data_IF_902290484244
#
_entry.id   IF_902290484244
#
_cell.length_a   1.000
_cell.length_b   1.000
_cell.length_c   1.000
_cell.angle_alpha   90.00
_cell.angle_beta   90.00
_cell.angle_gamma   90.00
#
_symmetry.space_group_name_H-M   'P 1'
#
loop_
_entity.id
_entity.type
_entity.pdbx_description
1 polymer ?
#
# COMPACT_ATOMS: atom_id res chain seq x y z
N UNK A 1 -28.26 23.49 35.04
CA UNK A 1 -27.54 23.57 35.88
C UNK A 1 -26.13 23.24 34.71
N UNK A 2 -24.79 23.67 34.55
CA UNK A 2 -23.33 23.69 34.31
C UNK A 2 -23.39 22.79 32.82
N UNK A 3 -23.06 23.65 31.50
CA UNK A 3 -22.40 24.80 30.83
C UNK A 3 -20.91 24.57 30.38
N UNK A 4 -20.28 25.02 29.99
CA UNK A 4 -18.94 25.68 29.31
C UNK A 4 -19.00 24.19 27.36
N UNK A 5 -19.05 24.64 26.44
CA UNK A 5 -18.07 25.23 25.49
C UNK A 5 -16.50 25.10 25.63
N UNK A 6 -15.93 24.73 24.55
CA UNK A 6 -15.16 25.39 23.51
C UNK A 6 -14.33 24.16 22.61
N UNK A 7 -14.41 24.33 21.40
CA UNK A 7 -13.50 25.15 20.58
C UNK A 7 -13.79 24.86 18.88
N UNK A 8 -14.17 25.65 18.22
CA UNK A 8 -13.72 25.52 16.76
C UNK A 8 -12.35 25.83 15.93
N UNK A 9 -12.06 25.73 14.82
CA UNK A 9 -11.37 26.45 14.50
C UNK A 9 -9.51 26.55 14.12
N UNK A 10 -8.94 25.62 12.69
CA UNK A 10 -8.26 26.48 12.41
C UNK A 10 -7.96 25.69 11.28
N UNK A 11 -8.43 26.33 10.05
CA UNK A 11 -7.98 27.38 8.81
C UNK A 11 -7.21 26.03 7.70
N UNK A 12 -8.17 26.21 6.64
CA UNK A 12 -8.25 27.18 5.23
C UNK A 12 -7.52 28.32 4.96
N UNK A 13 -6.36 28.24 4.02
CA UNK A 13 -5.99 29.19 3.88
C UNK A 13 -5.12 28.87 2.27
N UNK A 14 -5.50 28.89 1.28
CA UNK A 14 -4.65 29.63 0.02
C UNK A 14 -5.64 29.71 -1.27
N UNK A 15 -6.29 31.07 -1.49
CA UNK A 15 -6.72 31.69 -2.09
C UNK A 15 -7.15 33.16 -2.14
N UNK A 16 -5.59 33.85 -2.54
CA UNK A 16 -6.24 35.35 -3.06
C UNK A 16 -5.65 35.86 -3.56
N UNK A 17 -4.95 35.90 -4.99
CA UNK A 17 -4.03 37.18 -5.38
C UNK A 17 -4.32 38.36 -5.48
N UNK A 18 -3.94 39.33 -5.21
CA UNK A 18 -3.91 40.70 -5.67
C UNK A 18 -3.52 40.95 -7.00
N UNK A 19 -4.55 41.87 -7.48
CA UNK A 19 -4.40 42.84 -8.11
C UNK A 19 -3.08 43.70 -9.52
N UNK A 20 -3.37 43.66 -10.57
CA UNK A 20 -2.86 45.10 -11.62
C UNK A 20 -1.72 45.38 -12.02
N UNK A 21 -1.56 45.98 -13.39
CA UNK A 21 -0.36 46.26 -13.88
C UNK A 21 -0.41 46.51 -15.03
N UNK A 22 -1.06 47.51 -15.62
CA UNK A 22 -0.70 47.94 -16.98
C UNK A 22 0.13 47.29 -18.26
N UNK A 23 -0.47 47.58 -19.33
CA UNK A 23 -0.28 47.85 -20.67
C UNK A 23 1.02 48.82 -21.12
N UNK A 24 2.16 48.42 -21.99
CA UNK A 24 2.33 49.02 -22.78
C UNK A 24 3.35 48.06 -24.23
N UNK A 25 2.68 48.35 -25.09
CA UNK A 25 4.26 47.76 -26.42
C UNK A 25 5.14 49.05 -26.80
N UNK A 26 5.84 48.52 -26.68
CA UNK A 26 7.20 48.91 -28.43
C UNK A 26 8.30 48.22 -28.16
N UNK A 27 8.40 47.61 -29.57
CA UNK A 27 9.58 47.10 -30.54
C UNK A 27 10.72 47.64 -30.51
N UNK A 28 11.82 47.54 -30.99
CA UNK A 28 12.81 46.54 -30.48
C UNK A 28 14.35 47.26 -30.86
N UNK A 29 14.93 47.36 -29.84
CA UNK A 29 16.46 47.52 -30.00
C UNK A 29 17.82 46.30 -30.34
N UNK A 30 18.53 45.89 -31.03
CA UNK A 30 20.00 45.05 -31.65
C UNK A 30 20.82 45.48 -30.47
N UNK A 31 21.52 44.53 -29.71
CA UNK A 31 22.62 44.71 -28.69
C UNK A 31 23.14 42.96 -28.84
N UNK A 32 24.18 43.33 -29.96
CA UNK A 32 25.72 41.98 -29.57
C UNK A 32 26.18 42.33 -28.20
N UNK A 33 26.28 41.09 -27.53
CA UNK A 33 27.05 40.62 -26.70
C UNK A 33 27.15 39.02 -26.41
N UNK A 34 28.57 38.26 -25.96
CA UNK A 34 28.79 37.46 -26.03
C UNK A 34 28.23 36.81 -24.93
N UNK A 35 28.32 35.34 -24.62
CA UNK A 35 28.23 34.38 -23.92
C UNK A 35 28.59 34.32 -22.71
N UNK A 36 28.57 34.82 -21.41
CA UNK A 36 29.41 34.62 -20.38
C UNK A 36 28.85 33.05 -19.64
N UNK A 37 30.18 32.52 -19.44
CA UNK A 37 29.60 31.32 -18.48
C UNK A 37 29.80 31.28 -17.17
N UNK A 38 28.55 30.72 -17.15
CA UNK A 38 27.91 31.14 -15.63
C UNK A 38 27.87 29.35 -15.45
N UNK A 39 29.16 29.23 -14.10
CA UNK A 39 29.08 27.92 -13.41
C UNK A 39 27.84 27.84 -12.54
N UNK A 40 27.41 26.64 -12.54
CA UNK A 40 26.23 25.71 -11.83
C UNK A 40 25.98 26.32 -11.06
N UNK A 41 25.22 26.99 -9.66
CA UNK A 41 24.57 27.37 -8.34
C UNK A 41 24.47 25.84 -7.99
N UNK A 42 25.83 25.62 -6.66
CA UNK A 42 25.21 24.34 -6.01
C UNK A 42 24.14 24.57 -5.11
N UNK A 43 23.25 24.20 -5.15
CA UNK A 43 22.28 24.10 -4.41
C UNK A 43 22.77 23.60 -2.63
N UNK A 44 22.25 24.36 -1.88
CA UNK A 44 22.60 24.36 -0.68
C UNK A 44 22.26 22.74 0.21
N UNK A 45 23.04 22.75 1.14
CA UNK A 45 22.36 21.31 1.41
C UNK A 45 21.48 21.46 2.18
N UNK A 46 20.35 20.22 2.08
CA UNK A 46 18.96 19.88 2.34
C UNK A 46 18.70 19.96 3.89
N UNK A 47 18.34 21.20 4.72
CA UNK A 47 18.01 21.55 5.83
C UNK A 47 17.37 19.92 6.27
N UNK A 48 18.31 19.60 7.96
CA UNK A 48 18.06 18.35 8.62
C UNK A 48 16.59 18.11 8.67
N UNK A 49 16.72 16.94 8.40
CA UNK A 49 14.88 16.48 8.40
C UNK A 49 13.80 16.36 9.92
N UNK A 50 13.55 17.38 10.45
CA UNK A 50 12.91 17.36 11.91
C UNK A 50 12.12 16.32 12.22
N UNK A 51 11.73 15.35 11.46
CA UNK A 51 11.06 14.36 11.57
C UNK A 51 11.63 13.37 11.90
N UNK A 52 12.77 12.47 10.93
CA UNK A 52 13.96 11.86 11.42
C UNK A 52 14.64 11.92 12.36
N UNK A 53 15.15 13.13 12.88
CA UNK A 53 15.86 13.47 14.12
C UNK A 53 14.93 13.24 15.28
N UNK A 54 13.49 13.69 15.00
CA UNK A 54 12.31 13.59 16.08
C UNK A 54 12.45 11.57 16.45
N UNK A 55 12.24 10.84 15.63
CA UNK A 55 11.86 9.63 15.42
C UNK A 55 13.20 8.89 16.19
N UNK A 56 14.33 9.36 15.97
CA UNK A 56 15.71 8.48 15.89
C UNK A 56 15.86 8.76 17.50
N UNK A 57 15.53 9.81 17.99
CA UNK A 57 15.79 10.09 19.25
C UNK A 57 14.77 9.65 20.36
N UNK A 58 13.94 8.82 19.53
CA UNK A 58 12.70 7.81 20.46
C UNK A 58 13.25 6.57 20.99
N UNK A 59 13.14 6.28 22.01
CA UNK A 59 14.10 4.98 22.46
C UNK A 59 13.62 4.05 22.15
N UNK A 60 14.36 3.24 21.48
CA UNK A 60 13.95 2.08 20.41
C UNK A 60 13.90 1.06 21.23
N UNK A 61 12.72 -0.08 21.19
CA UNK A 61 12.04 -1.02 21.66
C UNK A 61 13.39 -2.13 21.84
N UNK A 62 13.39 -2.59 23.31
CA UNK A 62 14.99 -3.43 23.34
C UNK A 62 14.51 -4.36 22.23
N UNK A 63 14.90 -5.12 21.26
CA UNK A 63 15.70 -6.33 20.73
C UNK A 63 15.38 -7.11 21.58
N UNK A 64 14.73 -7.85 21.77
CA UNK A 64 15.01 -9.40 22.51
C UNK A 64 16.00 -9.91 22.26
N UNK A 65 17.00 -10.59 22.67
CA UNK A 65 18.60 -11.37 22.12
C UNK A 65 18.29 -12.63 21.95
N UNK A 66 19.00 -13.36 20.75
CA UNK A 66 18.86 -14.27 19.97
C UNK A 66 19.43 -15.11 20.90
N UNK A 67 19.08 -16.40 21.38
CA UNK A 67 19.14 -17.86 21.48
C UNK A 67 18.84 -18.60 20.52
N UNK A 68 20.36 -19.41 20.60
CA UNK A 68 20.17 -20.47 19.34
C UNK A 68 18.96 -21.14 18.83
N UNK A 69 18.89 -21.68 17.37
CA UNK A 69 17.55 -21.86 17.34
C UNK A 69 17.66 -23.48 17.10
N UNK A 70 16.45 -24.27 18.58
CA UNK A 70 16.02 -25.10 18.42
C UNK A 70 15.03 -25.94 17.50
N UNK A 71 14.72 -26.57 16.78
CA UNK A 71 14.21 -27.19 15.53
C UNK A 71 12.49 -27.73 16.33
N UNK A 72 11.77 -26.68 16.46
CA UNK A 72 10.37 -26.20 17.30
C UNK A 72 9.20 -25.84 16.10
N UNK A 73 8.41 -26.16 15.11
CA UNK A 73 7.23 -26.00 14.50
C UNK A 73 6.69 -24.60 15.13
N UNK A 74 7.53 -23.43 14.57
CA UNK A 74 6.49 -21.95 14.93
C UNK A 74 5.81 -21.93 13.72
N UNK A 75 4.32 -21.32 13.94
CA UNK A 75 2.79 -20.74 13.68
C UNK A 75 4.02 -19.49 12.78
N UNK A 76 4.16 -19.76 11.23
CA UNK A 76 4.73 -18.93 10.62
C UNK A 76 3.27 -18.03 10.29
N UNK A 77 3.67 -17.01 11.32
CA UNK A 77 3.16 -15.51 11.17
C UNK A 77 3.52 -14.71 10.03
N UNK A 78 3.00 -14.47 9.39
CA UNK A 78 3.66 -13.09 8.25
C UNK A 78 4.20 -11.77 8.91
N UNK A 79 5.79 -11.79 8.07
CA UNK A 79 6.06 -10.67 8.64
C UNK A 79 5.23 -9.38 8.41
N UNK A 80 5.39 -8.27 9.70
CA UNK A 80 4.74 -7.57 9.49
C UNK A 80 5.05 -5.90 8.31
N UNK A 81 4.64 -4.98 8.21
CA UNK A 81 5.61 -4.47 7.27
C UNK A 81 6.03 -3.33 8.01
N UNK A 82 6.98 -2.99 7.79
CA UNK A 82 8.08 -1.77 7.96
C UNK A 82 7.46 -0.60 7.64
N UNK A 83 8.90 0.36 7.59
CA UNK A 83 8.46 1.46 6.74
C UNK A 83 8.52 1.36 5.58
N UNK A 84 7.41 2.34 4.97
CA UNK A 84 7.46 1.93 3.30
C UNK A 84 7.08 3.95 2.74
N UNK A 85 7.95 3.65 1.44
CA UNK A 85 7.30 4.86 0.91
C UNK A 85 6.41 5.09 -0.06
N UNK A 86 5.49 5.89 0.44
CA UNK A 86 4.03 6.34 -0.65
C UNK A 86 4.42 7.38 -1.81
N UNK A 87 4.23 7.22 -2.94
CA UNK A 87 4.33 8.09 -3.78
C UNK A 87 2.88 8.46 -4.39
N UNK A 88 2.87 10.00 -4.97
CA UNK A 88 1.89 10.60 -5.59
C UNK A 88 0.09 10.93 -5.00
N UNK A 89 -0.56 11.56 -5.98
CA UNK A 89 -2.21 11.47 -5.51
C UNK A 89 -2.60 11.88 -6.84
N UNK A 90 -2.49 10.66 -7.73
CA UNK A 90 -2.85 11.13 -9.11
C UNK A 90 -4.40 10.33 -9.40
N UNK A 91 -4.70 11.57 -10.26
CA UNK A 91 -6.38 11.50 -10.71
C UNK A 91 -6.61 10.32 -11.67
N UNK A 92 -5.29 10.56 -12.64
CA UNK A 92 -5.37 9.03 -13.52
C UNK A 92 -4.53 7.99 -13.18
N UNK A 93 -5.44 7.08 -13.24
CA UNK A 93 -4.67 5.76 -13.06
C UNK A 93 -3.79 5.23 -13.81
N UNK A 94 -3.28 5.61 -15.01
CA UNK A 94 -2.17 5.11 -16.00
C UNK A 94 -0.60 6.07 -15.20
N UNK A 95 -1.18 6.94 -14.63
CA UNK A 95 0.26 7.79 -14.11
C UNK A 95 0.94 6.65 -12.81
N UNK A 96 -0.29 6.07 -12.27
CA UNK A 96 -0.09 4.77 -10.79
C UNK A 96 0.87 3.41 -11.27
N UNK A 97 0.33 3.27 -13.01
CA UNK A 97 0.75 2.25 -13.31
C UNK A 97 1.86 2.50 -13.90
N UNK A 98 1.89 3.50 -14.81
CA UNK A 98 3.58 3.91 -15.34
C UNK A 98 4.82 3.85 -14.09
N UNK A 99 4.14 4.44 -12.98
CA UNK A 99 5.25 4.33 -11.60
C UNK A 99 5.79 3.22 -11.40
N UNK A 100 4.49 2.31 -11.08
CA UNK A 100 4.60 0.69 -10.80
C UNK A 100 5.73 0.06 -11.62
N UNK A 101 5.35 0.35 -12.53
CA UNK A 101 6.22 -0.34 -13.59
C UNK A 101 7.85 -0.13 -13.81
N UNK A 102 7.72 1.44 -13.96
CA UNK A 102 8.97 1.91 -13.69
C UNK A 102 10.04 1.71 -12.88
N UNK A 103 9.44 1.38 -11.50
CA UNK A 103 10.17 1.01 -10.20
C UNK A 103 10.26 -0.59 -10.30
N UNK A 104 9.45 -1.50 -10.33
CA UNK A 104 9.45 -2.98 -10.28
C UNK A 104 10.19 -3.26 -11.64
N UNK A 105 10.96 -2.82 -12.45
CA UNK A 105 11.83 -2.73 -13.49
C UNK A 105 13.17 -2.32 -12.98
N UNK A 106 13.19 -1.93 -11.75
CA UNK A 106 14.55 -1.78 -11.01
C UNK A 106 14.27 -2.60 -9.92
N UNK A 107 13.99 -3.99 -9.60
CA UNK A 107 13.79 -4.69 -8.83
C UNK A 107 13.05 -4.36 -7.71
N UNK A 108 12.22 -2.95 -7.47
CA UNK A 108 11.25 -2.10 -6.50
C UNK A 108 10.14 -2.89 -6.60
N UNK A 109 9.74 -3.95 -5.02
CA UNK A 109 8.36 -4.18 -4.97
C UNK A 109 7.23 -3.22 -4.46
N UNK A 110 6.93 -2.49 -5.45
CA UNK A 110 5.76 -1.62 -6.03
C UNK A 110 4.56 -1.87 -5.66
N UNK A 111 3.61 -1.26 -5.62
CA UNK A 111 2.13 -1.97 -5.44
C UNK A 111 1.39 -0.51 -5.41
N UNK A 112 0.61 0.00 -6.16
CA UNK A 112 -0.41 1.17 -6.16
C UNK A 112 -1.80 0.67 -5.80
N UNK A 113 -2.66 1.94 -5.23
CA UNK A 113 -4.28 1.35 -4.82
C UNK A 113 -4.19 2.82 -5.15
N UNK A 114 -6.44 2.61 -4.62
CA UNK A 114 -7.03 3.78 -4.77
C UNK A 114 -6.91 4.09 -3.41
N UNK A 115 -7.07 5.44 -2.98
CA UNK A 115 -6.97 5.93 -1.86
C UNK A 115 -8.66 6.03 -1.49
N UNK A 116 -9.04 6.61 -0.32
CA UNK A 116 -10.23 6.41 0.13
C UNK A 116 -11.10 8.05 -0.55
N UNK A 117 -9.66 8.49 -0.76
CA UNK A 117 -9.67 10.49 -1.25
C UNK A 117 -10.33 10.36 -2.55
N UNK A 118 -10.33 9.03 -3.18
CA UNK A 118 -10.82 8.82 -4.68
C UNK A 118 -8.95 8.76 -5.64
N UNK A 119 -8.18 9.18 -5.24
CA UNK A 119 -7.00 9.50 -5.59
C UNK A 119 -6.16 7.88 -6.39
N UNK A 120 -4.98 7.86 -6.67
CA UNK A 120 -4.16 6.74 -6.96
C UNK A 120 -3.05 6.87 -6.16
N UNK A 121 -2.45 6.24 -5.22
CA UNK A 121 -1.06 6.46 -4.59
C UNK A 121 0.19 4.99 -4.88
N UNK A 122 1.02 5.11 -5.52
CA UNK A 122 1.86 4.17 -5.10
C UNK A 122 2.87 3.83 -3.59
N UNK A 123 2.85 2.39 -3.71
CA UNK A 123 3.74 2.47 -2.08
C UNK A 123 4.67 1.37 -2.14
N UNK A 124 5.62 1.64 -2.06
CA UNK A 124 6.87 0.41 -2.31
C UNK A 124 7.75 0.49 -0.73
N UNK A 125 8.74 -0.32 -0.60
CA UNK A 125 9.93 -0.88 0.14
C UNK A 125 9.05 -1.85 1.81
N UNK A 126 9.71 -1.77 2.56
CA UNK A 126 9.35 -2.58 4.04
C UNK A 126 10.96 -2.44 4.79
N UNK A 127 11.06 -0.80 5.17
CA UNK A 127 12.73 -1.04 5.60
C UNK A 127 12.31 -1.17 7.08
N UNK A 128 13.32 -1.34 7.71
CA UNK A 128 13.81 -1.45 9.17
C UNK A 128 13.42 -0.52 9.54
N UNK A 129 14.03 0.62 9.02
CA UNK A 129 14.14 2.01 10.04
C UNK A 129 13.53 3.02 8.44
N UNK A 130 12.88 4.43 8.92
CA UNK A 130 12.54 5.44 9.11
C UNK A 130 13.47 5.85 7.76
N UNK A 131 14.87 6.35 8.11
CA UNK A 131 16.19 6.41 7.71
C UNK A 131 16.46 5.78 6.47
N UNK A 132 16.43 4.56 6.51
CA UNK A 132 16.51 3.49 5.21
C UNK A 132 15.12 3.53 4.39
N UNK A 133 14.52 3.69 4.94
CA UNK A 133 13.03 4.05 3.75
C UNK A 133 13.17 5.38 3.29
N UNK A 134 13.74 6.52 4.21
CA UNK A 134 14.03 7.73 2.86
C UNK A 134 15.18 7.84 2.41
N UNK A 135 16.16 7.54 2.41
CA UNK A 135 17.54 7.13 2.04
C UNK A 135 17.09 6.42 0.72
N UNK A 136 16.31 5.45 0.72
CA UNK A 136 16.14 4.79 -0.69
C UNK A 136 14.98 5.96 -1.71
N UNK A 137 13.90 6.48 -0.87
CA UNK A 137 13.07 7.80 -1.54
C UNK A 137 13.62 8.78 -1.91
N UNK A 138 14.62 9.16 -1.37
CA UNK A 138 15.24 10.45 -1.96
C UNK A 138 16.67 9.83 -2.80
N UNK A 139 17.07 8.79 -3.14
CA UNK A 139 17.78 8.39 -3.94
C UNK A 139 17.03 7.96 -5.49
N UNK A 140 15.85 7.94 -5.44
CA UNK A 140 15.04 7.87 -6.41
C UNK A 140 14.50 9.06 -6.82
N UNK A 141 14.10 10.16 -5.96
CA UNK A 141 13.81 11.37 -5.33
C UNK A 141 15.07 12.07 -6.91
N UNK A 142 16.34 11.68 -6.46
CA UNK A 142 17.29 12.16 -7.43
C UNK A 142 17.61 12.02 -8.78
N UNK A 143 16.73 10.52 -8.44
CA UNK A 143 17.31 9.93 -9.76
C UNK A 143 15.99 10.35 -10.90
N UNK A 144 15.06 11.03 -10.56
CA UNK A 144 14.06 11.47 -11.29
C UNK A 144 13.15 10.44 -11.30
N UNK A 145 12.81 9.45 -10.81
CA UNK A 145 11.87 8.48 -10.88
C UNK A 145 10.67 8.64 -9.94
N UNK A 146 10.68 9.53 -9.08
CA UNK A 146 9.29 9.67 -7.91
C UNK A 146 9.45 11.17 -7.66
N UNK A 147 8.14 11.79 -7.59
CA UNK A 147 8.56 13.24 -7.16
C UNK A 147 8.56 12.99 -5.71
N UNK A 148 7.29 14.29 -4.99
CA UNK A 148 7.49 14.09 -3.51
C UNK A 148 6.83 12.72 -3.09
N UNK A 149 7.22 12.40 -2.01
CA UNK A 149 6.87 11.15 -0.81
C UNK A 149 6.90 11.42 0.14
N UNK A 150 5.94 10.46 0.59
CA UNK A 150 5.78 10.74 2.26
C UNK A 150 6.30 9.51 2.68
N UNK A 151 7.12 9.22 3.76
CA UNK A 151 7.39 7.73 4.65
C UNK A 151 5.90 7.23 5.26
N UNK A 152 5.56 6.04 5.11
CA UNK A 152 4.27 5.23 5.97
C UNK A 152 4.93 4.98 7.36
N UNK A 153 4.83 5.05 7.89
CA UNK A 153 5.16 4.48 9.85
C UNK A 153 4.84 2.84 9.76
N UNK A 154 4.94 2.26 10.31
CA UNK A 154 4.68 0.84 10.74
C UNK A 154 3.73 1.26 11.60
N UNK A 155 3.69 1.71 12.52
CA UNK A 155 2.77 2.34 13.62
C UNK A 155 1.04 2.96 13.26
N UNK A 156 0.72 3.07 11.91
CA UNK A 156 -0.30 4.17 11.35
C UNK A 156 -0.97 2.61 10.83
N UNK A 157 -0.26 1.34 10.37
CA UNK A 157 -1.37 0.73 10.04
C UNK A 157 -2.34 -0.34 11.08
N UNK A 158 -3.08 -0.40 10.58
CA UNK A 158 -4.33 -1.26 11.35
C UNK A 158 -4.09 -2.12 11.94
N UNK A 159 -2.63 -3.09 11.99
CA UNK A 159 -2.21 -3.95 12.51
C UNK A 159 -1.70 -3.70 13.79
N UNK A 160 -0.85 -2.42 13.81
CA UNK A 160 -0.24 -1.79 14.61
C UNK A 160 -0.95 -1.46 15.24
N UNK A 161 -1.85 -0.56 15.39
CA UNK A 161 -2.48 0.23 16.17
C UNK A 161 -3.80 -0.35 17.09
N UNK A 162 -4.23 -1.46 16.43
CA UNK A 162 -4.94 -2.60 16.90
C UNK A 162 -4.11 -3.22 18.16
N UNK A 163 -2.88 -3.75 17.58
CA UNK A 163 -2.23 -4.29 19.02
C UNK A 163 -2.07 -3.54 19.88
N UNK A 164 -1.98 -2.16 19.48
CA UNK A 164 -1.27 -1.44 20.48
C UNK A 164 -2.32 -0.73 21.61
N UNK A 165 -3.61 -0.38 20.69
CA UNK A 165 -4.59 0.12 21.44
C UNK A 165 -5.45 -1.19 22.23
N UNK A 166 -5.07 -1.99 21.80
CA UNK A 166 -6.58 -3.39 21.81
C UNK A 166 -7.86 -3.23 21.20
N UNK A 167 -8.20 -1.93 20.67
CA UNK A 167 -9.41 -1.71 20.24
C UNK A 167 -9.22 -1.76 18.67
N UNK A 168 -10.75 -2.33 18.05
CA UNK A 168 -10.42 -3.24 16.84
C UNK A 168 -10.69 -4.52 16.62
N UNK A 169 -11.08 -4.79 15.70
CA UNK A 169 -10.84 -6.63 14.87
C UNK A 169 -9.93 -6.25 13.68
N UNK A 170 -8.51 -6.82 13.17
CA UNK A 170 -7.68 -6.91 12.07
C UNK A 170 -8.33 -7.61 11.45
N UNK A 171 -9.39 -8.59 11.47
CA UNK A 171 -9.84 -9.58 10.47
C UNK A 171 -11.27 -9.00 9.56
N UNK A 172 -11.57 -7.91 10.46
CA UNK A 172 -12.73 -7.19 10.31
C UNK A 172 -12.15 -6.05 9.34
N UNK A 173 -11.14 -5.41 9.38
CA UNK A 173 -10.27 -4.38 9.12
C UNK A 173 -10.06 -4.80 7.06
N UNK A 174 -9.36 -6.15 7.31
CA UNK A 174 -9.06 -6.90 6.02
C UNK A 174 -10.06 -6.66 4.87
N UNK A 175 -11.11 -7.79 5.71
CA UNK A 175 -12.54 -7.75 4.74
C UNK A 175 -12.96 -6.32 4.66
N UNK A 176 -13.21 -5.47 5.10
CA UNK A 176 -13.30 -3.77 5.19
C UNK A 176 -12.66 -3.13 4.23
N UNK A 177 -11.34 -3.71 3.63
CA UNK A 177 -10.50 -3.18 3.15
C UNK A 177 -10.42 -3.49 1.20
N UNK A 178 -10.69 -5.23 1.47
CA UNK A 178 -11.42 -5.83 0.81
C UNK A 178 -12.88 -5.04 -0.04
N UNK A 179 -14.03 -4.83 0.96
CA UNK A 179 -15.10 -4.24 0.27
C UNK A 179 -14.62 -3.06 -0.41
N UNK A 180 -13.94 -2.31 -0.08
CA UNK A 180 -12.97 -0.64 -0.75
C UNK A 180 -12.77 -1.09 -2.59
N UNK A 181 -12.30 -2.23 -2.71
CA UNK A 181 -12.21 -2.86 -3.94
C UNK A 181 -13.59 -3.45 -4.78
N UNK A 182 -14.57 -3.44 -4.41
CA UNK A 182 -16.28 -3.90 -4.74
C UNK A 182 -16.07 -3.03 -6.45
N UNK A 183 -16.49 -4.02 -7.49
CA UNK A 183 -16.60 -3.45 -8.40
C UNK A 183 -15.49 -3.04 -9.61
N UNK A 184 -14.34 -3.17 -8.78
CA UNK A 184 -12.82 -3.15 -10.10
C UNK A 184 -12.93 -4.22 -10.75
N UNK A 185 -12.42 -4.14 -12.04
CA UNK A 185 -12.10 -4.61 -13.06
C UNK A 185 -11.03 -6.11 -12.49
N UNK A 186 -11.35 -7.05 -13.06
CA UNK A 186 -9.82 -8.02 -13.32
C UNK A 186 -9.05 -7.90 -14.38
N UNK A 187 -7.82 -7.39 -13.74
CA UNK A 187 -6.76 -8.07 -14.73
C UNK A 187 -5.46 -8.67 -14.22
N UNK A 188 -4.93 -9.31 -15.03
CA UNK A 188 -3.61 -10.30 -15.20
C UNK A 188 -2.45 -9.54 -14.33
N UNK A 189 -1.93 -9.83 -13.33
CA UNK A 189 -1.06 -8.85 -12.77
C UNK A 189 -1.41 -7.81 -12.00
N UNK A 190 -2.48 -7.18 -12.00
CA UNK A 190 -3.22 -6.37 -11.15
C UNK A 190 -3.41 -6.02 -10.38
N UNK A 191 -3.16 -4.65 -9.52
CA UNK A 191 -2.99 -4.96 -7.82
C UNK A 191 -4.12 -3.27 -7.80
N UNK A 192 -5.11 -3.12 -8.45
CA UNK A 192 -5.47 -1.86 -8.22
C UNK A 192 -7.15 -1.80 -8.11
N UNK A 193 -8.13 -0.60 -8.30
CA UNK A 193 -9.69 -0.53 -8.52
C UNK A 193 -9.62 0.09 -10.03
N UNK A 194 -8.73 0.34 -10.86
CA UNK A 194 -9.08 1.31 -12.05
C UNK A 194 -8.21 0.22 -13.36
N UNK A 195 -7.16 -0.56 -13.17
CA UNK A 195 -6.52 -1.31 -13.72
C UNK A 195 -6.52 -2.69 -13.24
N UNK A 196 -7.45 -2.67 -12.07
CA UNK A 196 -8.34 -3.83 -11.98
C UNK A 196 -7.29 -4.63 -10.84
N UNK A 197 -8.06 -6.17 -10.07
CA UNK A 197 -6.81 -6.81 -9.50
C UNK A 197 -6.74 -8.21 -10.32
N UNK A 198 -5.43 -9.01 -10.21
CA UNK A 198 -5.52 -10.41 -10.15
C UNK A 198 -6.09 -10.68 -8.92
N UNK A 199 -6.57 -12.17 -8.84
CA UNK A 199 -6.89 -12.76 -7.78
C UNK A 199 -5.40 -12.39 -6.27
N UNK A 200 -4.42 -12.79 -6.73
CA UNK A 200 -3.35 -12.19 -5.51
C UNK A 200 -2.90 -10.92 -5.45
N UNK A 201 -3.24 -10.19 -6.27
CA UNK A 201 -2.74 -8.85 -5.84
C UNK A 201 -3.71 -8.48 -5.01
N UNK A 202 -5.02 -8.28 -5.18
CA UNK A 202 -5.99 -7.91 -4.32
C UNK A 202 -5.77 -8.60 -3.08
N UNK A 203 -5.21 -10.04 -2.56
CA UNK A 203 -4.94 -10.41 -1.46
C UNK A 203 -4.06 -9.72 -0.91
N UNK A 204 -3.17 -9.32 -1.77
CA UNK A 204 -1.67 -8.59 -0.92
C UNK A 204 -1.78 -7.42 -0.61
N UNK A 205 -2.53 -6.71 -1.62
CA UNK A 205 -3.00 -5.12 -1.12
C UNK A 205 -3.78 -4.86 -0.01
N UNK A 206 -4.77 -5.79 0.18
CA UNK A 206 -5.37 -5.94 1.14
C UNK A 206 -4.96 -5.63 2.33
N UNK A 207 -3.94 -7.41 2.51
CA UNK A 207 -3.10 -7.22 3.84
C UNK A 207 -1.84 -6.48 3.98
N UNK A 208 -1.47 -5.66 2.77
CA UNK A 208 0.04 -4.94 2.97
C UNK A 208 -0.87 -3.53 3.45
N UNK A 209 -2.01 -2.82 2.89
CA UNK A 209 -2.47 -1.79 3.71
C UNK A 209 -3.11 -1.61 4.85
N UNK A 210 -2.78 -3.15 5.65
CA UNK A 210 -3.06 -3.43 7.15
C UNK A 210 -1.47 -4.23 7.73
N UNK A 211 -0.58 -3.79 7.40
CA UNK A 211 0.69 -3.79 7.91
C UNK A 211 1.28 -5.46 8.02
N UNK A 212 0.18 -6.22 6.84
CA UNK A 212 1.09 -7.95 6.84
C UNK A 212 1.54 -7.96 5.29
N UNK A 213 2.90 -8.27 5.57
CA UNK A 213 3.55 -8.53 4.23
C UNK A 213 3.13 -9.83 3.96
N UNK A 214 1.84 -9.77 2.96
CA UNK A 214 2.02 -10.85 2.25
C UNK A 214 2.25 -11.00 0.95
N UNK A 215 2.82 -12.21 0.29
CA UNK A 215 3.39 -12.62 -0.81
C UNK A 215 2.65 -11.82 -2.08
N UNK A 216 2.95 -11.63 -3.47
CA UNK A 216 2.32 -11.50 -4.19
C UNK A 216 2.01 -12.61 -5.22
N UNK A 217 2.12 -13.58 -5.48
CA UNK A 217 1.77 -14.87 -5.61
C UNK A 217 1.21 -15.81 -4.98
N UNK A 218 -0.11 -16.03 -5.39
CA UNK A 218 -1.15 -17.41 -4.39
C UNK A 218 -0.58 -18.40 -4.31
N UNK A 219 0.37 -18.93 -5.06
CA UNK A 219 0.78 -20.59 -4.81
C UNK A 219 1.97 -19.74 -3.14
N UNK A 220 2.94 -18.78 -3.38
CA UNK A 220 3.18 -18.61 -2.26
C UNK A 220 2.23 -17.91 -0.96
N UNK A 221 1.36 -17.62 -1.35
CA UNK A 221 0.54 -17.30 -0.44
C UNK A 221 0.13 -18.36 0.65
N UNK A 222 -0.81 -19.19 -0.78
CA UNK A 222 -0.93 -20.87 0.24
C UNK A 222 0.04 -21.53 1.18
N UNK A 223 1.45 -21.25 0.94
CA UNK A 223 2.51 -21.76 1.41
C UNK A 223 2.79 -21.02 2.45
N UNK A 224 2.79 -19.56 2.80
CA UNK A 224 2.95 -18.87 4.06
C UNK A 224 2.11 -19.23 5.35
N UNK A 225 1.33 -19.30 4.63
CA UNK A 225 -0.32 -19.32 6.11
C UNK A 225 -0.41 -20.73 6.27
N UNK A 226 -1.13 -20.69 8.08
CA UNK A 226 -1.71 -21.93 8.71
C UNK A 226 -2.83 -22.47 7.57
N UNK A 227 -2.97 -23.93 8.02
CA UNK A 227 -4.09 -24.74 7.30
C UNK A 227 -5.13 -24.36 8.27
N UNK A 228 -6.50 -23.84 7.34
CA UNK A 228 -7.75 -24.30 8.25
C UNK A 228 -8.60 -24.74 7.83
N UNK A 229 -9.34 -25.50 8.83
CA UNK A 229 -10.73 -26.61 8.41
C UNK A 229 -11.80 -25.48 7.33
N UNK A 230 -12.48 -25.94 6.63
CA UNK A 230 -13.60 -24.94 6.42
C UNK A 230 -14.53 -24.56 7.14
N UNK A 231 -14.58 -25.27 8.53
CA UNK A 231 -15.76 -24.85 9.61
C UNK A 231 -15.28 -24.02 10.49
N UNK A 232 -14.00 -24.18 10.37
CA UNK A 232 -13.30 -23.06 11.35
C UNK A 232 -12.41 -21.50 11.13
N UNK A 233 -13.46 -21.76 9.24
CA UNK A 233 -12.69 -20.19 8.22
C UNK A 233 -13.59 -18.99 9.53
N UNK A 234 -12.32 -18.18 9.18
CA UNK A 234 -12.86 -16.54 10.49
C UNK A 234 -12.14 -15.64 9.02
N UNK A 235 -12.94 -14.39 9.36
CA UNK A 235 -13.18 -13.46 8.37
C UNK A 235 -11.32 -12.98 7.76
N UNK A 236 -10.91 -12.93 7.07
CA UNK A 236 -9.59 -12.34 6.90
C UNK A 236 -8.84 -13.57 6.28
N UNK A 237 -9.15 -14.81 6.87
CA UNK A 237 -8.36 -16.38 6.16
C UNK A 237 -8.77 -15.89 4.56
N UNK A 238 -7.35 -16.59 4.18
CA UNK A 238 -7.74 -17.23 2.37
C UNK A 238 -8.01 -18.15 2.15
N UNK A 239 -8.86 -18.66 0.89
CA UNK A 239 -9.38 -19.14 0.43
C UNK A 239 -8.65 -19.38 -0.57
N UNK A 240 -8.52 -20.84 -1.13
CA UNK A 240 -7.76 -21.26 -2.46
C UNK A 240 -8.44 -22.19 -3.21
N UNK A 241 -8.52 -22.06 -4.81
CA UNK A 241 -8.75 -23.08 -5.77
C UNK A 241 -8.29 -23.20 -6.82
N UNK A 242 -8.39 -24.34 -7.56
CA UNK A 242 -7.72 -24.91 -8.62
C UNK A 242 -9.31 -24.56 -9.82
N UNK A 243 -8.98 -23.34 -10.35
CA UNK A 243 -9.64 -22.79 -11.01
C UNK A 243 -9.44 -22.98 -12.82
N UNK A 244 -7.90 -23.75 -13.19
CA UNK A 244 -7.70 -24.34 -14.37
C UNK A 244 -7.45 -25.62 -14.24
N UNK A 245 -8.34 -26.16 -13.04
CA UNK A 245 -8.44 -28.07 -12.94
C UNK A 245 -7.32 -28.52 -12.02
N UNK A 246 -7.38 -29.73 -12.14
CA UNK A 246 -6.10 -30.35 -11.39
C UNK A 246 -6.22 -29.86 -9.69
N UNK A 247 -5.32 -29.74 -8.72
CA UNK A 247 -5.22 -29.73 -7.29
C UNK A 247 -4.43 -28.56 -7.40
N UNK A 248 -3.64 -27.96 -8.10
CA UNK A 248 -3.00 -26.88 -7.91
C UNK A 248 -3.54 -25.45 -7.82
N UNK A 249 -2.89 -24.62 -6.97
CA UNK A 249 -3.48 -23.34 -6.21
C UNK A 249 -3.49 -22.46 -7.90
N UNK A 250 -4.48 -21.79 -8.08
CA UNK A 250 -4.70 -21.07 -9.34
C UNK A 250 -5.54 -19.72 -9.06
N UNK A 251 -6.23 -20.11 -8.10
CA UNK A 251 -6.71 -18.75 -7.67
C UNK A 251 -7.16 -18.58 -6.14
N UNK A 252 -7.41 -17.20 -5.28
CA UNK A 252 -7.80 -17.00 -3.84
C UNK A 252 -8.80 -15.75 -3.97
N UNK A 253 -8.96 -15.99 -2.65
CA UNK A 253 -9.75 -14.90 -2.01
C UNK A 253 -10.18 -14.75 -0.26
N UNK A 254 -10.37 -13.24 -0.25
CA UNK A 254 -10.19 -13.08 1.04
C UNK A 254 -11.75 -13.70 1.78
N UNK A 255 -11.98 -14.74 2.86
CA UNK A 255 -12.90 -14.83 3.27
C UNK A 255 -13.70 -13.53 4.21
N UNK A 256 -14.95 -13.85 3.69
CA UNK A 256 -15.72 -12.54 4.46
C UNK A 256 -16.70 -13.23 5.55
N UNK A 257 -16.95 -14.15 5.84
CA UNK A 257 -17.97 -14.52 7.11
C UNK A 257 -19.17 -15.08 6.21
N UNK A 258 -20.00 -15.87 7.00
CA UNK A 258 -21.82 -16.53 6.14
C UNK A 258 -21.11 -17.72 5.29
N UNK A 259 -20.21 -18.20 4.96
CA UNK A 259 -19.99 -19.11 3.40
C UNK A 259 -19.31 -18.10 2.33
N UNK A 260 -19.08 -16.70 2.36
CA UNK A 260 -18.85 -15.80 1.55
C UNK A 260 -17.59 -15.69 1.00
N UNK A 261 -16.64 -15.19 0.27
CA UNK A 261 -15.44 -14.61 0.15
C UNK A 261 -15.60 -13.28 -0.84
N UNK A 262 -14.43 -12.60 -0.90
CA UNK A 262 -14.41 -11.34 -2.13
C UNK A 262 -13.21 -11.79 -2.76
N UNK A 263 -13.20 -12.18 -3.82
CA UNK A 263 -11.75 -12.30 -4.50
C UNK A 263 -12.24 -11.48 -6.28
N UNK A 264 -10.88 -11.56 -7.10
CA UNK A 264 -10.58 -10.78 -8.27
C UNK A 264 -10.61 -11.87 -9.48
N UNK A 265 -12.02 -12.18 -10.11
CA UNK A 265 -11.97 -14.00 -10.66
C UNK A 265 -11.49 -14.06 -11.66
N UNK A 266 -11.33 -13.29 -12.65
CA UNK A 266 -10.77 -13.24 -14.53
C UNK A 266 -11.02 -12.34 -15.15
N UNK A 267 -10.39 -12.15 -16.22
CA UNK A 267 -10.52 -11.18 -17.31
C UNK A 267 -11.98 -10.90 -17.84
N UNK A 268 -12.84 -9.70 -17.83
CA UNK A 268 -14.07 -9.58 -18.35
C UNK A 268 -15.31 -9.04 -17.13
N UNK A 269 -14.68 -9.66 -15.73
CA UNK A 269 -15.26 -9.41 -14.53
C UNK A 269 -14.66 -8.42 -13.30
N UNK A 270 -15.28 -8.63 -12.77
CA UNK A 270 -15.25 -7.59 -11.26
C UNK A 270 -14.67 -8.10 -10.07
N UNK A 271 -13.58 -7.18 -9.30
CA UNK A 271 -13.90 -7.97 -7.74
C UNK A 271 -15.65 -8.06 -7.08
N UNK A 272 -15.78 -9.19 -6.61
CA UNK A 272 -16.77 -9.39 -6.32
C UNK A 272 -17.36 -10.19 -5.16
N UNK A 273 -17.80 -10.43 -4.08
CA UNK A 273 -18.35 -11.38 -3.53
C UNK A 273 -18.96 -12.93 -4.35
N UNK A 274 -18.55 -14.26 -3.80
CA UNK A 274 -18.60 -15.60 -4.25
C UNK A 274 -19.10 -16.61 -3.23
N UNK A 275 -20.08 -17.26 -3.07
CA UNK A 275 -20.04 -18.59 -2.28
C UNK A 275 -19.34 -19.91 -2.05
N UNK A 276 -18.71 -20.08 -1.32
CA UNK A 276 -18.39 -21.33 -0.96
C UNK A 276 -19.01 -22.14 -1.20
N UNK A 277 -20.47 -22.36 -1.05
CA UNK A 277 -21.88 -23.16 -1.14
C UNK A 277 -22.12 -23.17 -2.78
N UNK A 278 -21.43 -22.45 -3.57
CA UNK A 278 -22.15 -22.69 -5.31
C UNK A 278 -21.13 -23.98 -5.56
N UNK A 279 -22.08 -24.74 -6.42
CA UNK A 279 -21.28 -26.06 -6.81
C UNK A 279 -19.72 -25.96 -7.72
N UNK A 280 -19.27 -24.77 -8.27
CA UNK A 280 -18.16 -24.75 -8.44
C UNK A 280 -16.98 -24.28 -8.04
N UNK A 281 -17.66 -23.40 -6.88
CA UNK A 281 -16.58 -22.86 -5.67
C UNK A 281 -16.17 -24.55 -4.81
N UNK A 282 -17.26 -25.22 -5.15
CA UNK A 282 -17.03 -26.56 -4.12
C UNK A 282 -16.11 -26.99 -4.54
N UNK A 283 -15.92 -27.38 -5.72
CA UNK A 283 -15.32 -28.18 -6.90
C UNK A 283 -13.98 -27.73 -6.64
N UNK A 284 -13.87 -26.59 -6.95
CA UNK A 284 -12.39 -26.39 -6.99
C UNK A 284 -11.47 -25.58 -5.82
N UNK A 285 -12.39 -26.02 -4.88
CA UNK A 285 -11.73 -25.73 -3.25
C UNK A 285 -10.52 -26.83 -3.18
N UNK A 286 -9.36 -25.66 -2.81
CA UNK A 286 -8.23 -26.16 -2.69
C UNK A 286 -8.15 -26.56 -1.00
N UNK A 287 -7.98 -25.37 -0.48
CA UNK A 287 -7.66 -25.05 1.06
C UNK A 287 -8.10 -23.75 1.83
N UNK A 288 -7.31 -23.20 3.09
CA UNK A 288 -7.68 -22.02 3.54
C UNK A 288 -6.93 -22.14 4.41
N UNK A 289 -6.08 -20.61 4.48
CA UNK A 289 -5.01 -19.97 5.54
C UNK A 289 -5.52 -19.10 6.27
N UNK A 290 -4.95 -19.41 7.59
CA UNK A 290 -4.91 -18.16 8.07
C UNK A 290 -3.55 -17.41 8.14
N UNK A 291 -3.44 -16.34 8.75
CA UNK A 291 -2.21 -15.77 8.97
C UNK A 291 -2.47 -14.55 9.86
N UNK A 292 -3.31 -14.91 11.28
CA UNK A 292 -4.04 -13.80 12.20
C UNK A 292 -3.87 -15.32 13.33
#
# INVERSE_FOLDING_TARGET
MLRFTHLSRWILSMAAALLAGCLAVSTPQSGTSRPSTKSPSVLPPAAGDPIGDLLDRLPRQPTAAAKKPAESSSTQTLKRMGFATQVGAFSRLDNAVRLQERLRNRGIDAYYFRHESGLYKVRFGNHASYAAAREQAEALQRQGLIGSFFIVIPDDYAAARIRKSGRGNLRDELVRTARRFLGVPYRWGGEDRKNGFDCSGLTMVCYRLNGLNLPRNSRMQYRAGRPVGRRQLRKGDLVFFATHGGRRVTHVGIYAGGGKFIHAPRTGKTVRYASLNSPYWRKTFVGARAYL
#
